data_IF_335445172979
#
_entry.id   IF_335445172979
#
_cell.length_a   1.000
_cell.length_b   1.000
_cell.length_c   1.000
_cell.angle_alpha   90.00
_cell.angle_beta   90.00
_cell.angle_gamma   90.00
#
_symmetry.space_group_name_H-M   'P 1'
#
loop_
_entity.id
_entity.type
_entity.pdbx_description
1 polymer ?
#
# COMPACT_ATOMS: atom_id res chain seq x y z
N UNK A 1 -44.87 -31.88 18.29
CA UNK A 1 -44.08 -30.67 17.61
C UNK A 1 -43.99 -29.57 17.66
N UNK A 2 -42.70 -28.85 18.16
CA UNK A 2 -42.33 -27.10 17.93
C UNK A 2 -40.85 -27.31 17.64
N UNK A 3 -40.30 -27.85 16.90
CA UNK A 3 -39.12 -28.00 16.06
C UNK A 3 -38.30 -26.17 15.44
N UNK A 4 -39.66 -25.58 15.20
CA UNK A 4 -39.56 -24.42 14.54
C UNK A 4 -38.90 -23.44 14.95
N UNK A 5 -39.23 -23.37 16.21
CA UNK A 5 -38.95 -21.83 17.17
C UNK A 5 -37.65 -21.88 17.75
N UNK A 6 -36.81 -23.05 17.42
CA UNK A 6 -34.96 -22.89 18.18
C UNK A 6 -34.22 -23.16 17.09
N UNK A 7 -34.66 -22.40 15.49
CA UNK A 7 -33.41 -22.53 14.46
C UNK A 7 -33.77 -20.50 13.89
N UNK A 8 -34.50 -19.91 14.37
CA UNK A 8 -34.87 -18.79 13.83
C UNK A 8 -33.86 -17.98 15.00
N UNK A 9 -33.59 -17.99 16.11
CA UNK A 9 -32.65 -17.12 17.31
C UNK A 9 -31.13 -17.13 17.14
N UNK A 10 -31.05 -18.51 16.54
CA UNK A 10 -29.53 -19.19 15.79
C UNK A 10 -28.95 -17.95 14.60
N UNK A 11 -29.65 -17.80 13.80
CA UNK A 11 -29.49 -16.63 12.65
C UNK A 11 -29.16 -15.46 12.58
N UNK A 12 -30.31 -14.93 13.45
CA UNK A 12 -29.70 -13.25 13.92
C UNK A 12 -28.72 -13.27 15.00
N UNK A 13 -28.16 -13.80 15.24
CA UNK A 13 -27.20 -13.82 16.49
C UNK A 13 -25.86 -14.55 16.06
N UNK A 14 -25.81 -14.86 14.70
CA UNK A 14 -24.63 -15.19 13.74
C UNK A 14 -24.26 -14.12 12.40
N UNK A 15 -25.62 -13.38 12.26
CA UNK A 15 -25.57 -12.22 11.53
C UNK A 15 -24.83 -10.65 12.31
N UNK A 16 -25.45 -10.44 13.51
CA UNK A 16 -24.84 -9.23 14.38
C UNK A 16 -23.38 -9.74 14.84
N UNK A 17 -22.84 -10.89 14.89
CA UNK A 17 -21.38 -11.14 15.00
C UNK A 17 -20.50 -11.12 14.19
N UNK A 18 -20.64 -10.91 12.86
CA UNK A 18 -20.10 -10.63 11.55
C UNK A 18 -20.14 -9.37 11.48
N UNK A 19 -21.04 -8.57 11.51
CA UNK A 19 -21.01 -7.31 11.21
C UNK A 19 -20.32 -6.30 12.55
N UNK A 20 -20.47 -6.89 14.12
CA UNK A 20 -19.22 -6.37 14.88
C UNK A 20 -17.58 -6.48 14.82
N UNK A 21 -17.49 -7.86 14.52
CA UNK A 21 -15.94 -7.70 13.93
C UNK A 21 -15.59 -7.05 12.50
N UNK A 22 -16.20 -6.51 11.33
CA UNK A 22 -15.80 -5.80 10.47
C UNK A 22 -15.82 -4.47 10.74
N UNK A 23 -16.37 -3.94 11.58
CA UNK A 23 -16.44 -2.69 12.42
C UNK A 23 -15.15 -2.23 13.40
N UNK A 24 -14.78 -3.62 14.26
CA UNK A 24 -13.41 -3.55 15.11
C UNK A 24 -12.33 -3.59 14.15
N UNK A 25 -12.32 -4.31 12.98
CA UNK A 25 -10.83 -4.11 12.65
C UNK A 25 -10.86 -3.23 11.38
N UNK A 26 -11.63 -2.32 10.86
CA UNK A 26 -11.65 -0.80 10.29
C UNK A 26 -11.66 0.19 10.84
N UNK A 27 -11.91 -0.05 12.20
CA UNK A 27 -11.62 1.10 13.41
C UNK A 27 -9.90 0.56 13.75
N UNK A 28 -9.77 -0.32 14.10
CA UNK A 28 -8.60 -0.46 14.24
C UNK A 28 -7.27 -0.29 13.42
N UNK A 29 -7.59 -0.26 12.17
CA UNK A 29 -6.86 0.21 11.00
C UNK A 29 -6.85 1.75 11.01
N UNK A 30 -8.12 2.02 11.27
CA UNK A 30 -8.03 3.67 10.63
C UNK A 30 -7.66 4.41 12.08
N UNK A 31 -7.92 4.21 13.38
CA UNK A 31 -6.73 4.53 14.09
C UNK A 31 -5.57 4.22 14.04
N UNK A 32 -4.85 3.41 13.64
CA UNK A 32 -3.68 2.66 13.31
C UNK A 32 -2.73 3.96 12.30
N UNK A 33 -3.66 3.81 11.15
CA UNK A 33 -3.39 4.78 10.42
C UNK A 33 -3.34 5.99 10.99
N UNK A 34 -4.36 6.54 11.74
CA UNK A 34 -4.66 7.97 12.32
C UNK A 34 -3.18 8.71 13.26
N UNK A 35 -3.05 7.67 13.93
CA UNK A 35 -1.59 7.73 14.85
C UNK A 35 -0.45 7.87 13.93
N UNK A 36 -0.13 6.72 12.89
CA UNK A 36 0.80 6.85 11.72
C UNK A 36 1.49 8.04 11.25
N UNK A 37 0.15 8.38 10.81
CA UNK A 37 0.17 9.73 10.44
C UNK A 37 0.48 10.97 10.71
N UNK A 38 0.24 10.89 12.36
CA UNK A 38 -0.04 12.05 13.18
C UNK A 38 1.93 11.69 13.40
N UNK A 39 2.65 10.58 13.84
CA UNK A 39 3.72 10.52 13.99
C UNK A 39 4.89 10.78 12.77
N UNK A 40 4.36 10.36 11.63
CA UNK A 40 5.37 10.92 10.44
C UNK A 40 5.63 12.44 10.09
N UNK A 41 4.65 12.95 10.23
CA UNK A 41 4.88 14.67 10.37
C UNK A 41 5.82 15.07 11.53
N UNK A 42 6.64 14.28 12.35
CA UNK A 42 7.34 14.85 13.29
C UNK A 42 9.04 14.45 13.29
N UNK A 43 8.85 13.49 12.43
CA UNK A 43 10.40 12.72 12.10
C UNK A 43 11.02 12.95 10.72
N UNK A 44 11.81 14.12 10.19
CA UNK A 44 12.75 14.55 9.61
C UNK A 44 13.67 13.19 9.48
N UNK A 45 13.42 12.03 8.73
CA UNK A 45 15.12 11.45 7.85
C UNK A 45 16.47 11.23 8.71
N UNK A 46 16.91 10.25 9.07
CA UNK A 46 17.83 9.53 9.31
C UNK A 46 17.96 8.20 8.41
N UNK A 47 18.61 8.18 7.12
CA UNK A 47 18.52 7.61 6.01
C UNK A 47 19.64 5.87 7.43
N UNK A 48 19.33 5.26 6.97
CA UNK A 48 20.19 4.05 7.47
C UNK A 48 21.15 3.31 6.89
N UNK A 49 21.78 3.80 7.46
CA UNK A 49 23.72 3.27 6.73
C UNK A 49 22.86 1.40 5.73
N UNK A 50 23.67 1.69 4.27
CA UNK A 50 23.32 0.10 3.70
C UNK A 50 24.40 -0.99 4.97
N UNK A 51 23.44 -1.96 5.50
CA UNK A 51 24.00 -3.07 5.74
C UNK A 51 23.21 -4.16 6.19
N UNK A 52 22.20 -2.94 6.61
CA UNK A 52 21.03 -3.88 7.43
C UNK A 52 19.37 -3.62 6.61
N UNK A 53 19.17 -4.98 6.46
CA UNK A 53 17.33 -4.71 5.28
C UNK A 53 16.50 -4.14 6.61
N UNK A 54 16.98 -3.96 7.41
CA UNK A 54 16.15 -3.19 8.82
C UNK A 54 15.30 -1.65 9.00
N UNK A 55 14.46 -1.14 7.92
CA UNK A 55 13.47 -0.52 8.22
C UNK A 55 12.15 0.11 9.16
N UNK A 56 12.54 1.45 9.68
CA UNK A 56 11.58 1.54 11.19
C UNK A 56 10.34 1.80 10.16
N UNK A 57 9.41 0.95 10.40
CA UNK A 57 8.42 0.59 9.52
C UNK A 57 6.94 1.22 9.84
N UNK A 58 6.12 2.19 9.79
CA UNK A 58 4.55 1.89 10.84
C UNK A 58 3.87 0.72 10.17
N UNK A 59 3.30 0.36 10.96
CA UNK A 59 3.04 -0.88 10.50
C UNK A 59 1.06 -0.99 11.90
N UNK A 60 0.60 -1.99 11.09
CA UNK A 60 -1.12 -2.13 12.54
C UNK A 60 -0.19 -2.65 14.10
N UNK A 61 1.09 -2.98 14.48
CA UNK A 61 1.46 -3.17 14.97
C UNK A 61 2.09 -1.86 16.06
N UNK A 62 1.90 -0.77 15.44
CA UNK A 62 2.72 0.40 15.54
C UNK A 62 4.15 0.67 14.68
N UNK A 63 5.18 1.66 15.64
CA UNK A 63 6.14 1.43 14.74
C UNK A 63 7.15 0.27 15.18
N UNK A 64 7.63 0.05 13.79
CA UNK A 64 8.63 -1.75 14.39
C UNK A 64 9.60 -1.17 13.36
N UNK A 65 10.70 -2.14 14.00
CA UNK A 65 11.98 -2.39 12.81
C UNK A 65 11.83 -3.41 12.14
N UNK A 66 11.57 -3.53 10.80
CA UNK A 66 10.73 -4.79 9.99
C UNK A 66 12.29 -5.17 9.04
N UNK A 67 13.18 -6.14 8.98
CA UNK A 67 13.68 -6.43 8.16
C UNK A 67 12.69 -7.18 6.96
N UNK A 68 13.09 -5.97 5.65
CA UNK A 68 12.36 -6.38 4.74
C UNK A 68 12.34 -7.34 3.47
N UNK A 69 13.96 -7.61 3.68
CA UNK A 69 14.18 -8.85 3.05
C UNK A 69 13.44 -10.22 3.46
N UNK A 70 13.50 -10.57 4.98
CA UNK A 70 12.51 -11.56 5.26
C UNK A 70 11.27 -11.55 5.20
N UNK A 71 10.84 -10.21 5.12
CA UNK A 71 9.18 -9.73 5.10
C UNK A 71 8.83 -10.35 3.53
N UNK A 72 9.49 -9.59 2.14
CA UNK A 72 9.37 -10.01 1.22
C UNK A 72 9.82 -11.56 0.56
N UNK A 73 10.66 -12.21 1.24
CA UNK A 73 10.70 -13.56 0.96
C UNK A 73 9.96 -14.19 1.37
N UNK A 74 9.33 -13.85 3.10
CA UNK A 74 8.24 -14.81 3.58
C UNK A 74 6.73 -14.47 2.84
N UNK A 75 6.51 -12.94 1.92
CA UNK A 75 5.72 -13.01 1.17
C UNK A 75 5.32 -14.00 -0.40
N UNK A 76 6.88 -14.01 -0.80
CA UNK A 76 6.52 -15.05 -1.90
C UNK A 76 6.48 -16.21 -1.54
N UNK A 77 6.48 -16.94 -0.17
CA UNK A 77 6.36 -18.63 -0.31
C UNK A 77 5.14 -18.97 0.08
N UNK A 78 3.98 -18.35 -0.20
CA UNK A 78 2.34 -18.14 0.60
C UNK A 78 1.24 -18.21 -0.43
N UNK A 79 1.41 -18.77 -1.28
CA UNK A 79 -0.12 -18.61 -2.23
C UNK A 79 -1.41 -19.35 -1.78
N UNK A 80 -2.13 -17.98 -1.45
CA UNK A 80 -3.22 -18.45 -1.23
C UNK A 80 -3.90 -18.46 0.79
N UNK A 81 -2.37 -17.88 1.08
CA UNK A 81 -2.82 -17.08 3.35
C UNK A 81 -3.10 -16.20 2.73
N UNK A 82 -4.70 -16.05 3.26
CA UNK A 82 -5.71 -15.11 3.95
C UNK A 82 -5.59 -14.28 5.10
N UNK A 83 -4.45 -14.52 6.06
CA UNK A 83 -3.85 -14.56 6.88
C UNK A 83 -3.94 -13.14 7.67
N UNK A 84 -4.58 -11.86 7.05
CA UNK A 84 -4.41 -10.78 7.38
C UNK A 84 -4.75 -10.33 8.88
N UNK A 85 -4.82 -11.27 9.54
CA UNK A 85 -4.72 -11.53 11.33
C UNK A 85 -3.75 -11.38 11.92
N UNK A 86 -2.66 -12.30 10.98
CA UNK A 86 -1.57 -12.66 11.57
C UNK A 86 -0.41 -11.88 11.08
N UNK A 87 -0.28 -11.50 9.64
CA UNK A 87 0.87 -10.42 9.40
C UNK A 87 0.79 -9.05 9.55
N UNK A 88 2.10 -8.81 9.81
CA UNK A 88 2.37 -7.09 10.08
C UNK A 88 2.35 -6.58 8.47
N UNK A 89 1.26 -5.59 8.84
CA UNK A 89 0.55 -4.72 7.69
C UNK A 89 1.50 -3.69 7.96
N UNK A 90 1.86 -3.43 6.39
CA UNK A 90 2.97 -1.83 6.34
C UNK A 90 1.68 -0.90 5.86
N UNK A 91 1.72 0.42 6.79
CA UNK A 91 0.48 0.87 6.27
C UNK A 91 0.95 2.38 5.58
N UNK A 92 0.04 2.66 4.70
CA UNK A 92 0.58 3.93 3.66
C UNK A 92 0.66 4.80 4.46
N UNK A 93 1.61 4.92 4.66
CA UNK A 93 2.50 6.60 5.20
C UNK A 93 3.61 7.64 4.62
N UNK A 94 3.47 8.23 4.58
CA UNK A 94 4.76 8.67 3.96
C UNK A 94 6.03 8.22 3.95
N UNK A 95 6.60 7.97 5.47
CA UNK A 95 7.90 7.34 5.63
C UNK A 95 7.91 6.29 5.07
N UNK A 96 7.04 5.19 5.27
CA UNK A 96 6.67 4.12 4.58
C UNK A 96 7.05 4.14 3.47
N UNK A 97 6.34 4.75 2.50
CA UNK A 97 6.72 5.12 1.10
C UNK A 97 8.05 5.48 0.67
N UNK A 98 8.40 6.58 1.35
CA UNK A 98 9.74 6.91 1.03
C UNK A 98 10.96 5.30 1.33
N UNK A 99 10.58 4.65 2.31
CA UNK A 99 11.84 3.86 2.77
C UNK A 99 11.24 2.53 1.77
N UNK A 100 10.00 2.23 1.53
CA UNK A 100 9.81 1.45 0.29
C UNK A 100 10.36 1.12 -0.91
N UNK A 101 10.32 2.96 -1.62
CA UNK A 101 10.78 3.30 -2.72
C UNK A 101 12.45 3.18 -2.54
N UNK A 102 12.88 3.63 -1.43
CA UNK A 102 14.45 3.57 -1.26
C UNK A 102 14.89 2.17 -1.11
N UNK A 103 14.31 0.92 -0.44
CA UNK A 103 14.43 -0.01 -0.41
C UNK A 103 14.67 -0.70 -2.25
N UNK A 104 13.36 -0.54 -2.77
CA UNK A 104 13.15 -1.21 -3.87
C UNK A 104 14.53 -0.76 -5.24
N UNK A 105 14.08 0.59 -4.89
CA UNK A 105 15.39 1.36 -5.86
C UNK A 105 16.85 0.28 -5.78
N UNK A 106 17.19 0.23 -4.49
CA UNK A 106 18.37 -0.72 -4.03
C UNK A 106 18.50 -2.21 -4.63
N UNK A 107 17.26 -2.75 -4.52
CA UNK A 107 16.58 -4.16 -5.17
C UNK A 107 16.64 -4.42 -6.25
N UNK A 108 15.94 -3.19 -7.09
CA UNK A 108 16.18 -3.53 -8.97
C UNK A 108 17.25 -2.89 -9.28
N UNK A 109 18.03 -2.08 -8.49
CA UNK A 109 19.79 -1.56 -9.06
C UNK A 109 20.44 -3.22 -8.79
N UNK A 110 20.41 -4.16 -7.99
CA UNK A 110 21.04 -4.79 -7.85
C UNK A 110 20.59 -5.78 -8.83
N UNK A 111 19.50 -6.04 -9.04
CA UNK A 111 18.69 -7.25 -9.80
C UNK A 111 19.33 -6.81 -11.35
N UNK A 112 19.23 -5.40 -11.82
CA UNK A 112 19.65 -5.16 -13.24
C UNK A 112 21.33 -5.30 -13.33
N UNK A 113 21.67 -5.40 -12.08
CA UNK A 113 23.92 -5.37 -12.38
C UNK A 113 24.22 -7.13 -12.39
N UNK A 114 23.07 -7.76 -12.28
CA UNK A 114 23.19 -9.09 -12.07
C UNK A 114 22.71 -9.91 -12.40
N UNK A 115 21.93 -9.34 -13.86
CA UNK A 115 21.65 -9.65 -15.14
C UNK A 115 21.65 -8.70 -16.33
N UNK A 116 23.25 -8.13 -16.16
CA UNK A 116 23.96 -7.27 -17.24
C UNK A 116 22.87 -6.53 -17.66
N UNK A 117 21.75 -5.91 -16.89
CA UNK A 117 20.68 -5.08 -17.85
C UNK A 117 21.91 -3.19 -17.46
N UNK A 118 22.22 -3.10 -18.92
CA UNK A 118 22.75 -1.45 -18.60
C UNK A 118 21.78 -0.54 -18.03
N UNK A 119 20.65 -0.44 -18.33
CA UNK A 119 19.38 0.78 -17.96
C UNK A 119 18.27 0.35 -17.49
N UNK A 120 17.61 0.74 -16.25
CA UNK A 120 16.25 0.86 -15.93
C UNK A 120 15.16 0.95 -16.84
N UNK A 121 13.99 0.46 -16.79
CA UNK A 121 12.93 0.61 -18.07
C UNK A 121 12.70 2.56 -17.43
N UNK A 122 12.00 3.71 -18.46
CA UNK A 122 11.25 4.80 -18.07
C UNK A 122 10.50 4.43 -16.65
N UNK A 123 9.60 3.42 -16.54
CA UNK A 123 8.61 2.92 -15.99
C UNK A 123 8.66 1.71 -15.69
N UNK A 124 7.79 1.69 -14.30
CA UNK A 124 7.17 0.23 -14.28
C UNK A 124 5.51 0.57 -13.94
N UNK A 125 4.89 -0.33 -13.86
CA UNK A 125 3.44 -0.63 -13.52
C UNK A 125 2.75 -2.02 -13.46
N UNK A 126 1.66 -2.09 -12.75
CA UNK A 126 0.67 -3.18 -12.51
C UNK A 126 -0.32 -3.23 -13.51
N UNK A 127 -1.02 -4.21 -13.64
CA UNK A 127 -1.91 -4.60 -14.37
C UNK A 127 -3.08 -4.67 -13.35
N UNK A 128 -4.48 -4.61 -13.52
CA UNK A 128 -5.96 -5.08 -12.33
C UNK A 128 -5.67 -6.63 -11.87
N UNK A 129 -4.53 -7.79 -12.76
CA UNK A 129 -4.53 -8.87 -12.42
C UNK A 129 -2.96 -8.98 -11.44
N UNK A 130 -2.14 -7.39 -11.13
CA UNK A 130 -1.15 -7.39 -10.28
C UNK A 130 0.30 -7.99 -11.18
N UNK A 131 0.13 -8.55 -12.39
CA UNK A 131 1.39 -8.40 -13.69
C UNK A 131 2.05 -7.15 -14.35
N UNK A 132 3.21 -7.55 -13.80
CA UNK A 132 4.33 -6.68 -14.32
C UNK A 132 3.91 -5.88 -15.70
N UNK A 133 4.01 -4.89 -15.76
CA UNK A 133 3.71 -3.78 -17.44
C UNK A 133 5.16 -3.21 -17.47
N UNK A 134 5.82 -3.19 -18.35
CA UNK A 134 6.86 -2.51 -19.05
C UNK A 134 6.84 -1.56 -20.10
N UNK A 135 7.14 -0.68 -20.53
CA UNK A 135 7.31 0.16 -21.69
C UNK A 135 7.82 -0.65 -22.92
N UNK A 136 6.87 -0.34 -23.60
CA UNK A 136 6.96 -0.90 -25.33
C UNK A 136 8.11 -0.96 -25.74
N UNK A 137 9.13 0.79 -25.64
CA UNK A 137 10.36 0.92 -25.91
C UNK A 137 11.33 0.40 -25.43
N UNK A 138 10.96 -0.35 -24.13
CA UNK A 138 12.19 -1.76 -23.46
C UNK A 138 12.85 -2.28 -24.08
N UNK A 139 14.12 -1.93 -24.34
CA UNK A 139 14.64 -3.04 -25.23
C UNK A 139 15.07 -4.69 -24.20
N UNK A 140 15.16 -4.26 -23.21
CA UNK A 140 15.43 -5.72 -22.23
C UNK A 140 13.86 -6.40 -21.21
N UNK A 141 13.29 -6.26 -22.26
CA UNK A 141 11.92 -5.88 -21.52
C UNK A 141 11.73 -7.97 -21.30
N UNK A 142 12.40 -9.13 -22.08
CA UNK A 142 12.12 -10.07 -21.55
C UNK A 142 13.01 -10.35 -20.34
N UNK A 143 14.31 -9.86 -21.03
CA UNK A 143 15.52 -10.34 -19.82
C UNK A 143 14.79 -9.62 -18.34
N UNK A 144 14.23 -8.74 -18.15
CA UNK A 144 13.47 -8.07 -16.75
C UNK A 144 12.99 -8.93 -16.53
N UNK A 145 11.99 -9.05 -17.09
CA UNK A 145 10.68 -10.04 -16.72
C UNK A 145 11.42 -11.23 -16.20
N UNK A 146 12.10 -11.79 -16.32
CA UNK A 146 13.05 -13.25 -16.20
C UNK A 146 13.90 -13.04 -15.22
N UNK A 147 14.06 -11.92 -14.59
CA UNK A 147 15.05 -11.17 -13.74
C UNK A 147 14.19 -11.40 -12.40
N UNK A 148 13.32 -10.55 -12.81
CA UNK A 148 11.98 -10.50 -11.76
C UNK A 148 11.43 -11.76 -11.14
N UNK A 149 11.00 -12.93 -12.36
CA UNK A 149 10.39 -14.37 -11.98
C UNK A 149 11.67 -15.06 -11.05
N UNK A 150 13.39 -14.66 -11.65
CA UNK A 150 14.27 -15.92 -10.90
C UNK A 150 13.92 -15.12 -9.28
N UNK A 151 13.98 -13.68 -9.10
CA UNK A 151 13.77 -13.06 -7.53
C UNK A 151 12.00 -12.85 -7.40
N UNK A 152 11.29 -13.19 -7.02
CA UNK A 152 9.90 -12.76 -6.99
C UNK A 152 9.64 -12.11 -5.08
N UNK A 153 10.98 -11.74 -4.81
CA UNK A 153 10.53 -11.16 -3.92
C UNK A 153 10.76 -9.59 -3.97
N UNK A 154 12.15 -9.13 -5.17
CA UNK A 154 12.10 -8.23 -5.78
C UNK A 154 10.56 -7.53 -6.13
N UNK A 155 10.05 -8.20 -7.00
CA UNK A 155 9.19 -8.01 -7.65
C UNK A 155 7.56 -7.86 -6.75
N UNK A 156 7.88 -8.46 -5.86
CA UNK A 156 6.98 -8.01 -4.61
C UNK A 156 7.47 -6.98 -3.58
N UNK A 157 8.66 -6.56 -3.75
CA UNK A 157 8.95 -5.43 -2.80
C UNK A 157 8.38 -3.86 -4.26
N UNK A 158 8.47 -4.00 -5.03
CA UNK A 158 8.11 -2.91 -6.29
C UNK A 158 6.53 -3.51 -6.44
N UNK A 159 6.04 -4.55 -6.16
CA UNK A 159 4.53 -4.01 -6.29
C UNK A 159 3.91 -3.47 -5.11
N UNK A 160 4.42 -3.94 -3.41
CA UNK A 160 4.34 -3.31 -2.14
C UNK A 160 4.49 -1.56 -2.40
N UNK A 161 5.63 -0.89 -3.00
CA UNK A 161 5.64 0.12 -3.09
C UNK A 161 4.72 0.82 -3.73
N UNK A 162 4.46 0.14 -4.89
CA UNK A 162 3.03 0.86 -5.78
C UNK A 162 2.07 1.17 -5.23
N UNK A 163 1.48 -0.02 -4.63
CA UNK A 163 0.28 -0.25 -4.25
C UNK A 163 0.30 0.47 -2.20
N UNK A 164 1.54 0.86 -1.60
CA UNK A 164 1.39 1.29 -0.66
C UNK A 164 1.27 2.96 -0.59
N UNK A 165 2.14 3.31 -1.63
CA UNK A 165 2.00 4.45 -2.33
C UNK A 165 0.56 4.88 -3.18
N UNK A 166 -0.38 4.00 -3.99
CA UNK A 166 -1.19 4.17 -4.22
C UNK A 166 -2.50 5.12 -3.31
N UNK A 167 -2.20 3.95 -2.33
CA UNK A 167 -3.30 3.80 -1.15
C UNK A 167 -2.71 5.31 -0.29
N UNK A 168 -1.55 5.85 -0.16
CA UNK A 168 -1.15 6.49 0.71
C UNK A 168 -1.48 8.18 -0.27
N UNK A 169 -1.68 7.91 -1.84
CA UNK A 169 -2.18 9.15 -2.19
C UNK A 169 -3.27 9.10 -2.08
N UNK A 170 -3.91 8.12 -2.23
CA UNK A 170 -5.74 8.21 -2.29
C UNK A 170 -6.25 8.76 -0.98
N UNK A 171 -5.39 8.18 -0.03
CA UNK A 171 -5.95 9.02 1.92
C UNK A 171 -5.48 10.33 0.98
N UNK A 172 -4.38 11.18 1.27
CA UNK A 172 -4.18 12.55 1.09
C UNK A 172 -5.08 12.97 0.04
N UNK A 173 -5.61 12.50 -0.66
CA UNK A 173 -6.59 13.39 -1.54
C UNK A 173 -7.97 13.28 -0.50
N UNK A 174 -8.29 12.61 0.06
CA UNK A 174 -9.28 12.87 0.76
C UNK A 174 -9.18 13.10 2.21
N UNK A 175 -7.99 13.83 2.30
CA UNK A 175 -7.80 14.28 3.98
C UNK A 175 -8.57 16.04 4.06
N UNK A 176 -7.89 16.83 2.62
CA UNK A 176 -8.98 17.79 3.14
C UNK A 176 -10.81 17.49 3.25
N UNK A 177 -11.03 16.83 2.57
CA UNK A 177 -12.53 16.34 3.08
C UNK A 177 -12.82 15.97 4.45
N UNK A 178 -12.07 15.16 4.76
CA UNK A 178 -11.90 14.37 6.47
C UNK A 178 -11.60 15.75 7.81
N UNK A 179 -10.71 16.54 7.41
CA UNK A 179 -10.92 17.96 7.74
C UNK A 179 -11.72 18.54 7.86
N UNK A 180 -12.14 18.96 6.98
CA UNK A 180 -13.30 20.26 6.85
C UNK A 180 -14.78 19.86 7.41
N UNK A 181 -15.16 18.81 7.26
CA UNK A 181 -16.01 17.49 7.49
C UNK A 181 -16.12 17.57 9.60
N UNK A 182 -14.80 17.40 9.71
CA UNK A 182 -14.54 17.50 11.19
C UNK A 182 -14.74 18.46 12.17
N UNK A 183 -14.50 19.81 11.09
CA UNK A 183 -14.61 21.11 11.97
C UNK A 183 -16.27 21.95 11.24
N UNK A 184 -16.72 20.60 10.84
CA UNK A 184 -18.66 21.71 10.29
C UNK A 184 -19.03 21.38 11.35
N UNK A 185 -19.36 23.31 11.29
CA UNK A 185 -19.88 23.15 12.73
C UNK A 185 -22.32 22.66 13.01
N UNK A 186 -22.47 22.80 11.69
CA UNK A 186 -23.77 22.52 11.36
C UNK A 186 -23.98 21.37 9.97
N UNK A 187 -25.25 21.36 9.83
CA UNK A 187 -25.76 20.45 9.23
C UNK A 187 -25.35 21.04 7.06
N UNK A 188 -25.97 22.36 7.55
CA UNK A 188 -25.31 23.33 5.91
C UNK A 188 -24.12 23.44 5.82
N UNK A 189 -23.20 24.18 6.54
CA UNK A 189 -21.92 23.62 6.18
C UNK A 189 -21.97 21.89 5.90
N UNK A 190 -21.62 20.79 6.42
CA UNK A 190 -21.69 19.66 6.19
C UNK A 190 -21.70 19.18 4.30
N UNK A 191 -23.28 19.79 4.39
CA UNK A 191 -24.25 19.99 2.66
C UNK A 191 -22.73 20.64 1.87
N UNK A 192 -22.49 21.30 2.06
CA UNK A 192 -22.07 22.24 1.21
C UNK A 192 -20.25 21.43 0.78
N UNK A 193 -19.65 21.48 2.30
CA UNK A 193 -18.37 20.01 1.81
C UNK A 193 -18.88 19.10 1.46
N UNK A 194 -19.75 18.38 1.31
CA UNK A 194 -20.08 17.20 0.65
C UNK A 194 -20.28 17.64 -0.77
N UNK A 195 -21.37 18.71 -1.23
CA UNK A 195 -21.04 19.08 -2.51
C UNK A 195 -19.88 19.62 -3.30
N UNK A 196 -19.28 19.82 -2.16
CA UNK A 196 -17.43 20.39 -2.71
C UNK A 196 -16.86 18.95 -3.13
N UNK A 197 -17.02 18.16 -2.59
CA UNK A 197 -16.07 16.90 -2.38
C UNK A 197 -17.04 15.71 -3.23
N UNK A 198 -17.59 16.00 -4.05
CA UNK A 198 -18.74 15.38 -4.34
C UNK A 198 -18.30 14.17 -5.50
N UNK A 199 -16.93 14.78 -6.10
CA UNK A 199 -16.11 13.91 -6.69
C UNK A 199 -15.12 12.93 -6.63
N UNK A 200 -14.96 13.14 -4.70
CA UNK A 200 -14.29 12.17 -4.23
C UNK A 200 -14.74 10.54 -4.22
N UNK A 201 -16.13 10.50 -4.50
CA UNK A 201 -17.49 9.74 -4.17
C UNK A 201 -17.79 8.73 -5.95
N UNK A 202 -17.99 9.34 -6.52
CA UNK A 202 -17.71 9.47 -7.73
C UNK A 202 -16.93 7.81 -8.37
N UNK A 203 -17.72 6.96 -8.84
CA UNK A 203 -17.27 5.57 -8.83
C UNK A 203 -16.91 5.54 -10.52
N UNK A 204 -17.17 6.31 -11.60
CA UNK A 204 -16.59 6.57 -12.70
C UNK A 204 -15.43 7.49 -12.65
N UNK A 205 -14.14 8.02 -11.66
CA UNK A 205 -13.40 8.92 -11.38
C UNK A 205 -12.02 8.25 -12.15
N UNK A 206 -11.58 8.58 -12.93
CA UNK A 206 -10.36 7.85 -13.12
C UNK A 206 -9.38 8.27 -11.73
N UNK A 207 -9.13 7.42 -11.12
CA UNK A 207 -7.48 7.41 -10.23
C UNK A 207 -6.92 7.57 -10.48
N UNK A 208 -5.56 8.06 -10.44
CA UNK A 208 -4.39 8.07 -11.05
C UNK A 208 -3.65 7.27 -10.92
N UNK A 209 -2.95 6.73 -11.95
CA UNK A 209 -1.70 5.71 -11.75
C UNK A 209 -1.10 5.57 -10.90
N UNK A 210 -0.46 5.09 -9.72
CA UNK A 210 0.77 5.30 -9.00
C UNK A 210 1.59 4.22 -9.94
N UNK A 211 2.97 4.99 -10.49
CA UNK A 211 3.67 4.07 -11.14
C UNK A 211 5.17 4.78 -10.49
N UNK A 212 6.19 3.56 -11.34
CA UNK A 212 7.56 3.74 -10.49
C UNK A 212 8.34 4.22 -11.58
N UNK A 213 9.11 5.34 -11.44
CA UNK A 213 9.58 6.54 -13.14
C UNK A 213 11.55 5.77 -12.62
N UNK A 214 11.89 5.75 -13.38
CA UNK A 214 13.19 5.99 -13.15
C UNK A 214 13.63 6.93 -14.10
N UNK A 215 14.57 8.01 -12.91
CA UNK A 215 15.34 9.20 -13.78
C UNK A 215 16.67 9.01 -14.41
N UNK A 216 17.10 9.40 -14.88
CA UNK A 216 18.85 9.32 -15.75
C UNK A 216 19.42 9.43 -15.34
N UNK A 217 19.79 9.52 -13.58
CA UNK A 217 20.90 9.33 -12.73
C UNK A 217 20.33 7.70 -12.08
N UNK A 218 19.29 7.70 -12.63
CA UNK A 218 19.33 5.78 -11.96
C UNK A 218 18.64 5.67 -10.83
N UNK A 219 17.91 6.96 -10.20
CA UNK A 219 17.20 7.47 -8.92
C UNK A 219 15.74 6.54 -9.11
N UNK A 220 15.32 6.29 -8.16
CA UNK A 220 13.42 5.74 -8.85
C UNK A 220 13.01 6.77 -7.95
N UNK A 221 11.56 7.14 -8.34
CA UNK A 221 10.71 7.76 -7.47
C UNK A 221 9.73 7.33 -8.28
N UNK A 222 8.39 7.56 -7.43
CA UNK A 222 7.08 6.91 -7.40
C UNK A 222 6.45 8.33 -7.68
N UNK A 223 5.18 7.85 -8.97
CA UNK A 223 4.77 9.35 -9.20
C UNK A 223 3.82 8.77 -9.68
N UNK A 224 2.49 9.65 -9.44
CA UNK A 224 0.88 9.31 -10.21
C UNK A 224 0.92 9.80 -11.16
N UNK A 225 0.67 9.14 -11.99
CA UNK A 225 0.26 9.35 -13.86
C UNK A 225 -0.98 9.68 -14.06
#
# INVERSE_FOLDING_TARGET
MNITQTMQTQAATLNQSAHRKQHSAQSDFATALSVAHADSESNEGKAATSSNSYYTMMTNEGKTALNLDNHFKAAANVPGSTALTKAVLILPTKQNVDNLSAYSEMKVKALLAEHDIPFPPKSITFDDEGKLILPKDYKYKDELIAAFEAKPEVLNAVRATIGIASQYQGFMESQPFSDEMAMAKDEQARKAILKKYSYLFDENRQRPQTLLSFLEDGRMSVVSG
#
